data_IF_295086874252
#
_entry.id   IF_295086874252
#
_cell.length_a   1.000
_cell.length_b   1.000
_cell.length_c   1.000
_cell.angle_alpha   90.00
_cell.angle_beta   90.00
_cell.angle_gamma   90.00
#
_symmetry.space_group_name_H-M   'P 1'
#
loop_
_entity.id
_entity.type
_entity.pdbx_description
1 polymer ?
#
# COMPACT_ATOMS: atom_id res chain seq x y z
N UNK A 1 24.55 -16.50 3.12
CA UNK A 1 24.38 -15.34 2.87
C UNK A 1 22.63 -14.94 3.31
N UNK A 2 22.58 -14.39 4.29
CA UNK A 2 21.09 -14.05 5.59
C UNK A 2 20.14 -13.03 4.36
N UNK A 3 21.09 -12.13 3.79
CA UNK A 3 20.58 -10.56 4.19
C UNK A 3 19.01 -10.84 3.09
N UNK A 4 18.86 -11.59 2.07
CA UNK A 4 17.82 -11.38 1.15
C UNK A 4 16.40 -11.90 1.80
N UNK A 5 16.79 -12.93 2.62
CA UNK A 5 15.67 -13.53 3.66
C UNK A 5 15.02 -12.43 4.19
N UNK A 6 15.99 -11.73 5.37
CA UNK A 6 15.07 -11.22 5.68
C UNK A 6 14.38 -9.26 5.23
N UNK A 7 15.12 -9.02 4.23
CA UNK A 7 13.99 -8.22 3.16
C UNK A 7 13.01 -8.47 2.66
N UNK A 8 13.17 -10.18 1.67
CA UNK A 8 11.56 -10.62 1.71
C UNK A 8 10.89 -10.91 2.99
N UNK A 9 11.16 -10.73 4.04
CA UNK A 9 10.42 -11.35 5.12
C UNK A 9 9.13 -9.81 5.42
N UNK A 10 10.20 -8.13 5.58
CA UNK A 10 9.96 -7.12 5.57
C UNK A 10 8.91 -6.44 4.17
N UNK A 11 8.99 -7.26 3.07
CA UNK A 11 8.07 -6.75 1.73
C UNK A 11 7.24 -8.01 2.51
N UNK A 12 6.86 -9.27 2.45
CA UNK A 12 6.09 -10.10 2.84
C UNK A 12 5.32 -9.16 4.04
N UNK A 13 5.97 -8.97 5.21
CA UNK A 13 5.47 -8.24 6.29
C UNK A 13 4.17 -6.62 5.60
N UNK A 14 4.89 -6.24 4.81
CA UNK A 14 3.84 -4.99 4.38
C UNK A 14 3.04 -4.99 3.60
N UNK A 15 3.67 -6.12 2.63
CA UNK A 15 2.06 -6.64 1.77
C UNK A 15 1.17 -7.52 2.54
N UNK A 16 1.27 -7.83 3.70
CA UNK A 16 0.32 -8.54 4.35
C UNK A 16 -0.43 -7.27 4.78
N UNK A 17 -0.12 -6.25 5.28
CA UNK A 17 -0.43 -4.54 5.99
C UNK A 17 -1.52 -4.15 4.98
N UNK A 18 -1.09 -3.84 3.49
CA UNK A 18 -1.54 -3.72 2.48
C UNK A 18 -2.81 -4.40 1.70
N UNK A 19 -2.69 -5.75 2.32
CA UNK A 19 -3.76 -6.68 1.92
C UNK A 19 -4.82 -6.35 2.80
N UNK A 20 -4.68 -6.54 4.11
CA UNK A 20 -5.61 -5.75 5.47
C UNK A 20 -6.57 -4.81 4.93
N UNK A 21 -5.75 -3.79 4.50
CA UNK A 21 -6.14 -2.50 4.65
C UNK A 21 -6.68 -2.25 3.11
N UNK A 22 -6.57 -2.93 2.03
CA UNK A 22 -7.54 -3.08 0.68
C UNK A 22 -8.56 -4.28 1.58
N UNK A 23 -8.69 -5.19 2.18
CA UNK A 23 -9.47 -5.89 2.71
C UNK A 23 -11.18 -4.53 3.15
N UNK A 24 -10.48 -4.13 4.16
CA UNK A 24 -10.94 -2.93 4.88
C UNK A 24 -11.65 -1.85 4.37
N UNK A 25 -11.18 -1.32 2.70
CA UNK A 25 -11.82 -0.99 1.48
C UNK A 25 -12.78 -1.14 1.09
N UNK A 26 -12.76 -2.95 0.81
CA UNK A 26 -13.70 -3.59 0.23
C UNK A 26 -14.95 -3.97 1.21
N UNK A 27 -14.81 -4.03 2.30
CA UNK A 27 -15.77 -4.62 3.07
C UNK A 27 -16.86 -3.82 3.99
N UNK A 28 -17.62 -3.93 2.78
CA UNK A 28 -18.79 -2.49 3.38
C UNK A 28 -19.70 -2.28 4.72
N UNK A 29 -18.94 -2.79 5.69
CA UNK A 29 -19.91 -3.03 7.04
C UNK A 29 -20.43 -1.56 7.76
N UNK A 30 -19.43 -0.61 7.99
CA UNK A 30 -19.69 0.79 8.76
C UNK A 30 -18.75 1.83 8.38
N UNK A 31 -19.73 2.28 7.46
CA UNK A 31 -18.77 3.74 7.02
C UNK A 31 -18.54 4.97 7.46
N UNK A 32 -18.84 4.91 8.75
CA UNK A 32 -18.73 5.91 9.44
C UNK A 32 -17.15 5.81 10.93
N UNK A 33 -17.07 4.86 11.42
CA UNK A 33 -16.74 4.15 12.53
C UNK A 33 -15.42 3.86 11.81
N UNK A 34 -15.56 3.00 10.62
CA UNK A 34 -13.79 2.87 9.61
C UNK A 34 -13.33 3.74 9.35
N UNK A 35 -13.81 4.49 8.51
CA UNK A 35 -12.82 6.01 8.57
C UNK A 35 -11.43 6.44 8.80
N UNK A 36 -11.71 6.59 10.19
CA UNK A 36 -10.18 7.00 11.11
C UNK A 36 -9.66 5.65 10.82
N UNK A 37 -9.94 4.31 11.28
CA UNK A 37 -9.57 3.45 11.29
C UNK A 37 -8.31 3.43 9.96
N UNK A 38 -9.20 3.14 8.72
CA UNK A 38 -8.55 3.13 7.13
C UNK A 38 -7.33 4.09 7.05
N UNK A 39 -7.80 5.58 7.43
CA UNK A 39 -6.81 6.72 7.38
C UNK A 39 -5.48 6.11 8.26
N UNK A 40 -5.33 5.81 9.30
CA UNK A 40 -4.57 5.27 10.66
C UNK A 40 -3.79 4.42 10.25
N UNK A 41 -4.48 2.98 9.43
CA UNK A 41 -3.72 1.96 8.68
C UNK A 41 -3.18 2.50 7.61
N UNK A 42 -4.06 3.48 6.78
CA UNK A 42 -3.10 3.99 5.72
C UNK A 42 -1.78 4.64 5.70
N UNK A 43 -1.85 5.56 6.93
CA UNK A 43 -0.37 6.19 7.21
C UNK A 43 0.49 5.18 7.85
N UNK A 44 -0.22 4.20 8.64
CA UNK A 44 1.26 3.08 8.77
C UNK A 44 1.71 1.83 8.26
N UNK A 45 1.17 2.00 7.24
CA UNK A 45 1.78 1.55 5.51
C UNK A 45 2.33 2.03 4.87
N UNK A 46 2.23 3.63 5.05
CA UNK A 46 2.98 4.56 4.73
C UNK A 46 4.09 4.84 5.30
N UNK A 47 4.15 4.59 6.36
CA UNK A 47 5.52 4.86 7.81
C UNK A 47 6.45 4.13 7.10
N UNK A 48 5.82 2.70 7.24
CA UNK A 48 6.63 1.37 6.82
C UNK A 48 7.52 1.71 5.24
N UNK A 49 6.65 2.17 4.64
CA UNK A 49 7.08 1.91 2.88
C UNK A 49 8.40 3.35 3.27
N UNK A 50 7.93 4.15 3.86
CA UNK A 50 9.22 4.97 4.05
C UNK A 50 10.66 4.53 4.65
N UNK A 51 10.31 4.25 5.71
CA UNK A 51 11.58 3.71 6.71
C UNK A 51 12.07 2.36 6.68
N UNK A 52 11.55 1.49 5.84
CA UNK A 52 11.86 0.26 5.81
C UNK A 52 11.90 -0.39 4.28
N UNK A 53 11.02 0.10 3.35
CA UNK A 53 10.77 -0.98 2.21
C UNK A 53 11.75 -0.19 1.06
N UNK A 54 11.53 1.71 1.29
CA UNK A 54 11.79 2.59 0.11
C UNK A 54 13.57 2.22 0.18
N UNK A 55 13.77 2.46 1.07
CA UNK A 55 15.56 1.40 1.56
C UNK A 55 16.58 0.19 1.10
N UNK A 56 15.45 -1.12 1.15
CA UNK A 56 15.86 -2.29 0.56
C UNK A 56 16.64 -2.31 -0.63
N UNK A 57 17.53 -2.94 -0.29
CA UNK A 57 19.06 -3.38 -1.07
C UNK A 57 18.08 -4.16 -2.30
N UNK A 58 17.21 -5.04 -2.14
CA UNK A 58 16.27 -5.86 -3.46
C UNK A 58 16.05 -4.55 -4.26
N UNK A 59 15.48 -3.18 -4.17
CA UNK A 59 15.08 -2.32 -5.34
C UNK A 59 16.10 -2.24 -5.76
N UNK A 60 17.35 -1.71 -5.20
CA UNK A 60 18.85 -0.92 -6.03
C UNK A 60 19.14 -2.05 -6.73
N UNK A 61 18.95 -3.76 -6.63
CA UNK A 61 19.88 -4.71 -7.20
C UNK A 61 18.94 -4.92 -8.36
N UNK A 62 17.54 -4.90 -8.40
CA UNK A 62 16.63 -4.92 -9.36
C UNK A 62 16.65 -3.96 -10.22
N UNK A 63 16.56 -4.58 -11.64
CA UNK A 63 16.41 -3.60 -13.26
C UNK A 63 15.30 -2.18 -13.14
N UNK A 64 14.32 -2.91 -12.51
CA UNK A 64 13.07 -2.30 -12.72
C UNK A 64 12.77 -2.13 -11.21
N UNK A 65 13.69 -1.93 -10.20
CA UNK A 65 12.98 -2.15 -8.83
C UNK A 65 12.83 0.04 -8.51
N UNK A 66 13.95 0.64 -8.65
CA UNK A 66 13.66 2.24 -8.86
C UNK A 66 12.54 2.64 -9.70
N UNK A 67 12.06 1.79 -10.72
CA UNK A 67 11.04 2.57 -11.28
C UNK A 67 9.43 1.91 -10.51
N UNK A 68 9.83 0.82 -10.39
CA UNK A 68 8.77 0.14 -8.86
C UNK A 68 8.29 1.24 -7.95
N UNK A 69 9.51 1.46 -7.17
CA UNK A 69 9.82 2.52 -5.99
C UNK A 69 9.03 3.79 -6.43
N UNK A 70 9.37 4.17 -7.64
CA UNK A 70 8.84 5.79 -8.02
C UNK A 70 6.72 5.61 -8.30
N UNK A 71 6.95 4.39 -9.23
CA UNK A 71 5.22 4.82 -9.31
C UNK A 71 4.47 4.03 -7.90
N UNK A 72 5.47 3.01 -6.46
CA UNK A 72 4.53 2.81 -5.46
C UNK A 72 4.75 3.98 -4.52
N UNK A 73 5.66 4.90 -4.55
CA UNK A 73 5.34 6.47 -4.00
C UNK A 73 4.48 7.45 -4.70
N UNK A 74 4.64 7.20 -6.30
CA UNK A 74 3.09 7.73 -6.70
C UNK A 74 1.71 7.84 -6.17
N UNK A 75 1.60 5.94 -5.79
CA UNK A 75 0.38 5.69 -5.74
C UNK A 75 0.10 6.14 -3.98
N UNK A 76 1.15 6.16 -3.08
CA UNK A 76 0.76 6.44 -1.61
C UNK A 76 0.75 7.82 -1.91
N UNK A 77 1.25 8.95 -2.32
CA UNK A 77 0.57 10.24 -2.65
C UNK A 77 -0.94 10.28 -2.79
N UNK A 78 -1.36 9.45 -3.61
CA UNK A 78 -2.73 9.45 -4.10
C UNK A 78 -3.67 9.08 -3.14
N UNK A 79 -2.76 8.27 -2.11
CA UNK A 79 -3.86 7.54 -0.82
C UNK A 79 -3.80 8.44 0.08
N UNK A 80 -2.92 9.29 -0.12
CA UNK A 80 -2.83 10.34 1.23
C UNK A 80 -3.85 11.47 0.74
N UNK A 81 -4.40 11.63 -0.52
CA UNK A 81 -4.91 12.45 -1.11
C UNK A 81 -6.58 11.92 -0.92
N UNK A 82 -6.45 10.70 -1.11
CA UNK A 82 -7.80 9.88 -1.03
C UNK A 82 -8.05 10.02 0.60
N UNK A 83 -7.33 9.88 1.66
CA UNK A 83 -7.68 9.79 3.42
C UNK A 83 -8.12 11.33 3.31
N UNK A 84 -7.82 12.39 2.63
CA UNK A 84 -8.12 13.76 2.93
C UNK A 84 -9.37 14.32 2.45
N UNK A 85 -9.69 13.51 1.10
CA UNK A 85 -10.62 13.36 0.32
C UNK A 85 -12.05 12.82 1.77
N UNK A 86 -11.49 11.69 2.27
CA UNK A 86 -12.16 10.44 2.80
C UNK A 86 -13.03 11.19 4.20
N UNK A 87 -12.00 12.19 4.87
CA UNK A 87 -12.17 12.60 6.28
C UNK A 87 -12.72 13.96 5.88
N UNK A 88 -13.27 14.67 4.82
CA UNK A 88 -13.91 15.90 4.37
C UNK A 88 -15.58 15.26 4.06
N UNK A 89 -15.41 14.46 3.35
CA UNK A 89 -16.72 13.57 2.80
C UNK A 89 -17.84 13.52 3.79
N UNK A 90 -19.10 14.22 3.74
CA UNK A 90 -19.87 14.64 5.07
C UNK A 90 -21.01 13.37 4.85
N UNK A 91 -21.10 12.87 2.97
CA UNK A 91 -22.17 11.96 3.31
C UNK A 91 -21.52 10.68 2.75
N UNK A 92 -22.36 9.11 3.29
CA UNK A 92 -22.13 8.13 3.08
C UNK A 92 -21.55 7.76 1.71
N UNK A 93 -22.84 7.86 0.75
CA UNK A 93 -22.35 7.63 -0.64
C UNK A 93 -20.44 8.10 -1.15
N UNK A 94 -20.66 9.38 -0.76
CA UNK A 94 -19.04 10.16 -1.05
C UNK A 94 -17.75 9.04 -0.51
N UNK A 95 -18.40 9.09 1.23
CA UNK A 95 -17.22 8.15 1.76
C UNK A 95 -17.07 7.12 1.04
N UNK A 96 -18.09 5.86 0.60
CA UNK A 96 -18.24 4.88 0.08
C UNK A 96 -16.97 4.72 -1.74
N UNK A 97 -17.75 6.11 -1.97
CA UNK A 97 -16.67 6.59 -3.61
C UNK A 97 -15.09 6.51 -3.09
N UNK A 98 -14.70 7.70 -2.25
CA UNK A 98 -13.64 7.46 -1.60
C UNK A 98 -12.80 6.27 -0.94
N UNK A 99 -13.58 5.45 -0.40
CA UNK A 99 -13.04 4.05 0.19
C UNK A 99 -12.72 3.04 -1.12
N UNK A 100 -13.43 3.22 -2.37
CA UNK A 100 -13.63 2.33 -3.64
C UNK A 100 -11.85 2.76 -4.13
N UNK A 101 -11.66 4.06 -4.08
CA UNK A 101 -10.83 4.65 -4.93
C UNK A 101 -9.23 4.39 -4.55
N UNK A 102 -9.32 4.95 -2.93
CA UNK A 102 -8.36 4.47 -1.69
C UNK A 102 -8.01 2.87 -2.07
N UNK A 103 -9.05 1.86 -1.74
CA UNK A 103 -8.94 0.68 -2.27
C UNK A 103 -8.22 0.34 -3.63
N UNK A 104 -8.43 0.71 -4.68
CA UNK A 104 -8.15 0.58 -6.05
C UNK A 104 -6.58 1.10 -6.30
N UNK A 105 -6.18 2.27 -5.47
CA UNK A 105 -4.84 2.38 -5.32
C UNK A 105 -3.61 1.39 -4.58
N UNK A 106 -4.49 1.29 -3.68
CA UNK A 106 -3.67 -0.27 -2.67
C UNK A 106 -3.27 -1.09 -3.59
N UNK A 107 -4.38 -1.85 -4.36
CA UNK A 107 -4.77 -2.88 -5.10
C UNK A 107 -3.12 -2.56 -6.31
N UNK A 108 -3.15 -1.45 -6.65
CA UNK A 108 -2.33 -1.14 -7.87
C UNK A 108 -0.58 -1.32 -6.85
N UNK A 109 -0.45 -0.93 -6.13
CA UNK A 109 0.40 -1.02 -5.10
C UNK A 109 0.92 -2.49 -4.53
N UNK A 110 0.03 -3.17 -4.53
CA UNK A 110 0.10 -5.01 -4.00
C UNK A 110 0.48 -5.84 -5.39
N UNK A 111 0.01 -5.19 -6.84
CA UNK A 111 0.42 -5.36 -7.91
C UNK A 111 2.00 -5.00 -8.22
N UNK A 112 2.50 -4.18 -8.26
CA UNK A 112 3.51 -3.38 -8.55
C UNK A 112 4.55 -4.67 -7.67
N UNK A 113 4.20 -4.55 -6.40
CA UNK A 113 5.26 -5.27 -5.57
C UNK A 113 5.43 -6.72 -5.78
N UNK A 114 4.06 -7.63 -5.97
CA UNK A 114 3.84 -9.37 -6.65
C UNK A 114 4.97 -9.49 -7.49
N UNK A 115 4.49 -8.34 -8.38
CA UNK A 115 5.19 -8.55 -10.05
C UNK A 115 6.52 -8.33 -9.49
N UNK A 116 7.24 -7.53 -8.58
CA UNK A 116 8.81 -7.54 -8.46
C UNK A 116 9.16 -8.84 -7.85
N UNK A 117 8.26 -9.25 -6.64
CA UNK A 117 8.64 -10.36 -6.08
C UNK A 117 8.75 -11.47 -6.71
N UNK A 118 7.79 -11.54 -8.00
CA UNK A 118 7.48 -12.98 -9.04
C UNK A 118 8.69 -12.76 -9.85
N UNK A 119 9.13 -11.33 -10.45
CA UNK A 119 10.62 -11.52 -11.10
C UNK A 119 11.46 -11.87 -10.65
N UNK A 120 11.96 -11.88 -9.51
CA UNK A 120 12.92 -12.30 -8.55
C UNK A 120 13.50 -13.81 -8.62
N UNK A 121 12.26 -14.37 -9.02
CA UNK A 121 12.09 -16.54 -8.60
C UNK A 121 12.74 -16.69 -9.81
N UNK A 122 12.67 -16.22 -10.64
CA UNK A 122 13.28 -16.47 -11.74
C UNK A 122 14.33 -16.55 -12.03
N UNK A 123 15.83 -16.08 -11.67
CA UNK A 123 16.88 -15.43 -12.20
C UNK A 123 17.80 -16.92 -10.67
#
# INVERSE_FOLDING_TARGET
>A
MPRNRTELETINHWLGQLQTLQSTCTHQSTIAADSLALMQQASEVQQVYQTEIACLALFENHPQGQAILTEVHRYLRLVETQCLFLKTARSSAKQQQQQTVLGQQISAIIELIQALLSSDVQT
#
